data_IF_828636060846
#
_entry.id   IF_828636060846
#
_cell.length_a   1.000
_cell.length_b   1.000
_cell.length_c   1.000
_cell.angle_alpha   90.00
_cell.angle_beta   90.00
_cell.angle_gamma   90.00
#
_symmetry.space_group_name_H-M   'P 1'
#
loop_
_entity.id
_entity.type
_entity.pdbx_description
1 polymer ?
#
# COMPACT_ATOMS: atom_id res chain seq x y z
N UNK A 1 -13.24 1.39 -0.43
CA UNK A 1 -13.41 0.18 -1.15
C UNK A 1 -12.69 -0.87 -0.50
N UNK A 2 -11.63 -0.75 0.09
CA UNK A 2 -10.85 -1.78 0.79
C UNK A 2 -12.01 -2.32 1.86
N UNK A 3 -12.69 -1.23 3.41
CA UNK A 3 -13.13 -1.20 4.26
C UNK A 3 -14.48 -2.13 3.77
N UNK A 4 -15.20 -2.33 2.59
CA UNK A 4 -16.24 -2.98 2.16
C UNK A 4 -15.98 -4.40 1.98
N UNK A 5 -14.78 -4.14 1.54
CA UNK A 5 -14.47 -6.07 1.58
C UNK A 5 -14.31 -6.14 2.95
N UNK A 6 -13.22 -5.73 3.83
CA UNK A 6 -13.07 -6.19 5.33
C UNK A 6 -14.74 -6.66 5.87
N UNK A 7 -15.96 -4.96 5.44
CA UNK A 7 -16.75 -5.45 5.93
C UNK A 7 -17.74 -6.81 5.70
N UNK A 8 -17.44 -7.55 4.61
CA UNK A 8 -17.83 -8.74 3.98
C UNK A 8 -16.78 -10.06 4.67
N UNK A 9 -15.60 -9.92 5.73
CA UNK A 9 -15.09 -10.96 6.22
C UNK A 9 -13.52 -11.04 5.27
N UNK A 10 -13.44 -10.31 4.46
CA UNK A 10 -11.99 -10.78 3.14
C UNK A 10 -10.84 -10.12 4.19
N UNK A 11 -9.85 -10.46 4.07
CA UNK A 11 -8.67 -10.35 4.77
C UNK A 11 -7.83 -9.23 3.38
N UNK A 12 -8.03 -8.10 4.18
CA UNK A 12 -7.43 -6.99 4.21
C UNK A 12 -5.81 -6.54 4.45
N UNK A 13 -5.18 -6.14 3.35
CA UNK A 13 -3.81 -5.56 3.92
C UNK A 13 -3.12 -4.95 2.43
N UNK A 14 -2.09 -4.40 2.51
CA UNK A 14 -1.46 -3.36 1.50
C UNK A 14 0.22 -4.19 1.70
N UNK A 15 0.83 -3.58 0.55
CA UNK A 15 2.44 -3.22 -0.08
C UNK A 15 3.41 -2.68 1.58
N UNK A 16 2.39 -1.72 2.23
CA UNK A 16 3.17 -0.75 3.17
C UNK A 16 3.39 -1.83 4.47
N UNK A 17 2.36 -2.82 4.58
CA UNK A 17 2.55 -3.76 5.63
C UNK A 17 3.90 -4.39 5.73
N UNK A 18 3.90 -5.00 4.39
CA UNK A 18 5.87 -5.29 4.47
C UNK A 18 6.55 -4.54 5.00
N UNK A 19 6.11 -3.32 4.99
CA UNK A 19 7.38 -2.35 5.54
C UNK A 19 7.45 -2.05 6.87
N UNK A 20 5.99 -2.48 7.34
CA UNK A 20 5.88 -2.53 9.25
C UNK A 20 5.81 -3.81 9.84
N UNK A 21 5.89 -4.57 8.79
CA UNK A 21 6.27 -6.01 9.39
C UNK A 21 7.95 -6.23 9.70
N UNK A 22 8.77 -5.80 8.51
CA UNK A 22 10.14 -5.62 8.49
C UNK A 22 10.90 -4.69 10.00
N UNK A 23 10.16 -3.07 9.76
CA UNK A 23 10.28 -2.51 10.92
C UNK A 23 10.23 -2.45 12.27
N UNK A 24 9.24 -3.43 12.54
CA UNK A 24 8.90 -4.31 13.70
C UNK A 24 9.84 -5.69 14.59
N UNK A 25 10.01 -6.07 12.71
CA UNK A 25 11.33 -7.18 13.34
C UNK A 25 12.81 -6.67 13.63
N UNK A 26 12.58 -5.43 12.80
CA UNK A 26 14.51 -4.46 13.52
C UNK A 26 13.91 -4.08 15.01
N UNK A 27 12.92 -3.77 15.23
CA UNK A 27 12.67 -3.34 16.76
C UNK A 27 12.98 -1.65 16.42
N UNK A 28 12.35 -1.37 15.12
CA UNK A 28 12.23 0.29 14.84
C UNK A 28 10.71 0.74 15.29
N UNK A 29 10.91 2.08 15.55
CA UNK A 29 9.47 2.22 15.52
C UNK A 29 9.03 2.93 14.58
N UNK A 30 7.58 2.61 14.29
CA UNK A 30 6.96 2.96 12.91
C UNK A 30 6.78 4.86 12.78
N UNK A 31 6.88 5.64 12.06
CA UNK A 31 6.74 6.55 11.60
C UNK A 31 6.67 7.53 10.32
N UNK A 32 6.38 8.50 9.97
CA UNK A 32 6.75 8.74 8.27
C UNK A 32 7.65 8.41 7.74
N UNK A 33 8.89 8.84 8.55
CA UNK A 33 10.18 8.81 8.07
C UNK A 33 10.63 7.50 8.29
N UNK A 34 10.62 6.86 9.09
CA UNK A 34 11.14 5.48 9.09
C UNK A 34 10.24 4.29 8.06
N UNK A 35 9.17 4.14 7.51
CA UNK A 35 8.03 4.00 6.63
C UNK A 35 8.72 4.30 5.09
N UNK A 36 9.29 5.82 5.31
CA UNK A 36 10.13 6.12 3.91
C UNK A 36 11.13 5.41 3.63
N UNK A 37 12.06 5.10 4.58
CA UNK A 37 12.93 4.85 4.63
C UNK A 37 13.35 3.17 4.36
N UNK A 38 12.23 2.97 5.63
CA UNK A 38 12.88 1.11 5.31
C UNK A 38 11.82 0.78 3.68
N UNK A 39 10.52 1.39 3.24
CA UNK A 39 10.43 1.23 1.99
C UNK A 39 11.45 1.33 0.39
N UNK A 40 12.38 2.53 0.83
CA UNK A 40 13.74 2.74 0.13
C UNK A 40 14.82 1.79 -0.08
N UNK A 41 14.27 0.99 1.41
CA UNK A 41 15.58 0.35 2.10
C UNK A 41 15.51 -1.43 1.48
N UNK A 42 14.46 -1.55 1.38
CA UNK A 42 13.73 -3.01 1.00
C UNK A 42 13.67 -3.16 -0.58
N UNK A 43 13.59 -1.87 -1.30
CA UNK A 43 13.52 -1.72 -2.44
C UNK A 43 14.98 -1.46 -2.61
N UNK A 44 15.98 -1.24 -2.00
CA UNK A 44 17.35 -0.89 -2.78
C UNK A 44 17.69 -2.74 -2.78
N UNK A 45 17.41 -3.53 -1.91
CA UNK A 45 18.17 -4.98 -1.70
C UNK A 45 17.29 -5.81 -2.78
N UNK A 46 15.64 -6.07 -2.72
CA UNK A 46 14.92 -7.03 -3.46
C UNK A 46 14.41 -6.18 -4.84
N UNK A 47 14.89 -4.89 -4.99
CA UNK A 47 13.96 -4.64 -6.24
C UNK A 47 12.69 -3.88 -6.11
N UNK A 48 12.00 -3.12 -7.72
CA UNK A 48 11.03 -2.96 -7.10
C UNK A 48 9.79 -3.64 -6.90
N UNK A 49 10.00 -5.38 -6.91
CA UNK A 49 8.46 -5.95 -6.48
C UNK A 49 8.56 -6.49 -5.13
N UNK A 50 9.76 -6.13 -4.12
CA UNK A 50 10.19 -6.77 -3.10
C UNK A 50 9.00 -6.95 -1.84
N UNK A 51 7.95 -5.20 -1.77
CA UNK A 51 7.25 -5.64 -0.87
C UNK A 51 6.20 -6.30 -1.21
N UNK A 52 5.83 -6.57 -2.30
CA UNK A 52 4.46 -7.57 -2.75
C UNK A 52 4.77 -9.22 -3.06
N UNK A 53 6.27 -9.31 -2.97
CA UNK A 53 6.70 -10.57 -2.77
C UNK A 53 7.01 -10.89 -1.63
N UNK A 54 7.34 -10.29 0.06
CA UNK A 54 7.02 -10.06 0.95
C UNK A 54 5.91 -10.38 1.55
N UNK A 55 4.54 -9.78 0.76
CA UNK A 55 3.52 -9.45 1.51
C UNK A 55 2.69 -11.16 0.89
N UNK A 56 2.81 -11.72 -0.52
CA UNK A 56 2.30 -12.53 -1.10
C UNK A 56 3.13 -14.23 -0.20
N UNK A 57 4.68 -14.18 0.02
CA UNK A 57 4.71 -14.81 1.25
C UNK A 57 4.20 -14.96 2.73
N UNK A 58 3.81 -13.92 3.28
CA UNK A 58 3.19 -13.79 4.24
C UNK A 58 1.75 -14.09 4.14
N UNK A 59 0.96 -14.29 3.16
CA UNK A 59 -0.39 -14.43 3.01
C UNK A 59 -0.13 -15.90 2.78
N UNK A 60 0.91 -16.63 2.80
CA UNK A 60 0.66 -17.94 2.36
C UNK A 60 -0.18 -18.80 1.52
N UNK A 61 -1.14 -18.31 0.29
CA UNK A 61 -2.17 -18.23 -0.41
C UNK A 61 -3.38 -18.20 -0.25
N UNK A 62 -3.65 -17.44 0.93
CA UNK A 62 -4.78 -17.11 1.19
C UNK A 62 -5.37 -16.02 0.81
N UNK A 63 -6.75 -15.78 0.37
CA UNK A 63 -7.32 -14.78 -0.43
C UNK A 63 -7.21 -13.28 0.21
N UNK A 64 -7.02 -12.22 -0.23
CA UNK A 64 -6.90 -10.74 0.50
C UNK A 64 -7.56 -9.80 -1.04
N UNK A 65 -7.76 -9.14 0.04
CA UNK A 65 -7.84 -7.41 -0.71
C UNK A 65 -6.52 -6.65 -0.30
N UNK A 66 -5.86 -6.10 -1.94
CA UNK A 66 -4.35 -5.61 -1.55
C UNK A 66 -4.32 -4.47 -1.67
N UNK A 67 -4.00 -3.19 -1.11
CA UNK A 67 -4.27 -1.80 -1.60
C UNK A 67 -2.86 -1.04 -0.96
N UNK A 68 -3.00 0.24 -1.71
CA UNK A 68 -1.62 1.01 -1.73
C UNK A 68 -0.30 0.31 -2.55
N UNK A 69 -0.66 -0.35 -3.81
CA UNK A 69 0.06 -0.94 -4.97
C UNK A 69 0.61 0.87 -5.57
N UNK A 70 1.79 0.71 -5.61
CA UNK A 70 2.32 2.20 -6.34
C UNK A 70 3.10 2.04 -7.65
N UNK A 71 3.69 0.74 -7.86
CA UNK A 71 5.01 0.42 -8.78
C UNK A 71 4.42 -0.63 -10.02
N UNK A 72 5.02 -0.46 -11.38
CA UNK A 72 4.96 -1.80 -12.03
C UNK A 72 5.32 -2.73 -11.28
N UNK A 73 6.17 -2.99 -11.15
CA UNK A 73 7.12 -4.09 -10.08
C UNK A 73 6.36 -4.89 -9.37
N UNK A 74 5.58 -3.80 -8.17
CA UNK A 74 4.45 -4.49 -7.49
C UNK A 74 3.37 -5.47 -7.96
N UNK A 75 3.44 -5.01 -9.07
CA UNK A 75 2.30 -5.74 -9.98
C UNK A 75 2.67 -6.83 -10.39
N UNK A 76 3.88 -6.83 -11.44
CA UNK A 76 4.58 -7.66 -12.05
C UNK A 76 4.47 -9.31 -11.00
N UNK A 77 5.09 -8.71 -9.53
CA UNK A 77 5.15 -9.78 -8.47
C UNK A 77 3.82 -10.53 -8.15
N UNK A 78 2.72 -9.57 -7.98
CA UNK A 78 1.36 -9.83 -7.47
C UNK A 78 0.84 -11.10 -8.40
N UNK A 79 1.19 -10.44 -10.00
CA UNK A 79 0.83 -11.87 -10.95
C UNK A 79 1.27 -12.98 -10.87
N UNK A 80 2.42 -12.95 -10.47
CA UNK A 80 2.72 -14.62 -10.19
C UNK A 80 1.56 -15.19 -9.37
N UNK A 81 0.77 -14.67 -9.00
CA UNK A 81 -0.73 -15.75 -8.96
C UNK A 81 -1.82 -15.55 -10.18
N UNK A 82 -1.56 -16.85 -10.23
CA UNK A 82 -2.62 -16.98 -11.84
C UNK A 82 -3.86 -16.24 -11.54
N UNK A 83 -4.73 -16.04 -9.97
CA UNK A 83 -5.68 -15.53 -9.91
C UNK A 83 -5.80 -14.59 -9.45
N UNK A 84 -4.84 -13.18 -9.68
CA UNK A 84 -4.12 -12.05 -9.66
C UNK A 84 -5.90 -11.07 -10.46
N UNK A 85 -5.96 -10.61 -9.64
CA UNK A 85 -7.27 -8.97 -10.44
C UNK A 85 -6.83 -7.58 -9.68
N UNK A 86 -6.21 -6.77 -10.92
CA UNK A 86 -5.91 -5.55 -10.51
C UNK A 86 -6.96 -4.72 -10.95
N UNK A 87 -7.70 -4.15 -9.60
CA UNK A 87 -8.59 -3.25 -9.92
C UNK A 87 -8.17 -1.83 -9.92
N UNK A 88 -8.28 -0.77 -10.81
CA UNK A 88 -8.07 0.59 -10.63
C UNK A 88 -9.03 1.69 -10.66
N UNK A 89 -8.94 2.44 -9.30
CA UNK A 89 -9.85 3.37 -9.15
C UNK A 89 -9.85 4.61 -8.91
N UNK A 90 -10.46 5.21 -9.90
CA UNK A 90 -10.04 6.93 -10.24
C UNK A 90 -11.18 7.58 -9.87
N UNK A 91 -10.89 8.50 -9.62
CA UNK A 91 -11.70 10.01 -8.72
C UNK A 91 -11.38 11.03 -9.59
N UNK A 92 -12.19 12.08 -9.85
CA UNK A 92 -12.08 13.44 -9.90
C UNK A 92 -11.34 13.87 -9.24
N UNK A 93 -10.28 15.53 -9.79
CA UNK A 93 -9.78 16.09 -9.09
C UNK A 93 -10.47 16.74 -8.02
N UNK A 94 -11.53 17.24 -8.30
CA UNK A 94 -12.60 18.02 -7.15
C UNK A 94 -12.89 17.43 -5.77
N UNK A 95 -13.22 15.95 -6.26
CA UNK A 95 -13.90 14.52 -5.71
C UNK A 95 -12.98 14.26 -4.55
N UNK A 96 -11.71 13.96 -5.15
CA UNK A 96 -10.17 14.10 -4.24
C UNK A 96 -9.81 15.28 -3.28
N UNK A 97 -9.67 16.00 -4.18
CA UNK A 97 -9.72 17.53 -3.28
C UNK A 97 -10.67 17.44 -2.12
N UNK A 98 -11.74 17.71 -2.42
CA UNK A 98 -12.58 17.30 -1.13
C UNK A 98 -12.45 16.20 0.02
N UNK A 99 -12.05 15.34 -0.10
CA UNK A 99 -11.65 14.20 0.58
C UNK A 99 -10.88 14.44 1.15
N UNK A 100 -9.48 15.18 0.75
CA UNK A 100 -8.45 15.47 0.88
C UNK A 100 -8.82 16.15 2.35
N UNK A 101 -9.49 18.12 1.91
CA UNK A 101 -9.39 18.55 2.87
C UNK A 101 -10.81 18.13 4.24
N UNK A 102 -11.40 17.05 3.66
CA UNK A 102 -12.30 16.60 4.72
C UNK A 102 -11.47 15.86 5.79
N UNK A 103 -10.35 15.18 5.56
CA UNK A 103 -10.03 14.27 5.99
C UNK A 103 -8.42 15.21 7.08
N UNK A 104 -8.18 16.07 6.37
CA UNK A 104 -6.99 16.86 7.01
C UNK A 104 -5.84 16.53 7.56
N UNK A 105 -4.74 15.24 7.10
CA UNK A 105 -4.10 14.78 7.07
C UNK A 105 -2.78 15.85 7.29
N UNK A 106 -1.81 15.25 8.23
CA UNK A 106 -0.67 16.27 8.30
C UNK A 106 0.39 15.98 6.69
N UNK A 107 0.10 17.02 5.82
CA UNK A 107 0.81 16.75 4.24
C UNK A 107 -0.26 16.36 3.41
N UNK A 108 -1.36 16.65 3.66
CA UNK A 108 -2.51 16.88 2.75
C UNK A 108 -2.18 18.62 2.32
N UNK A 109 -2.16 18.96 0.80
CA UNK A 109 -1.93 19.90 0.36
C UNK A 109 -3.41 20.85 0.67
N UNK A 110 -3.04 22.50 1.44
CA UNK A 110 -3.95 23.53 2.03
C UNK A 110 -4.26 24.34 0.49
N UNK A 111 -3.68 24.17 -0.53
CA UNK A 111 -4.03 24.68 -1.71
C UNK A 111 -4.42 23.96 -2.77
N UNK A 112 -5.64 24.12 -2.86
CA UNK A 112 -6.01 24.02 -4.77
C UNK A 112 -5.25 23.54 -5.77
N UNK A 113 -4.79 25.13 -5.91
CA UNK A 113 -3.70 24.47 -6.88
C UNK A 113 -2.24 23.62 -6.99
N UNK A 114 -2.07 23.28 -5.78
CA UNK A 114 -0.74 22.59 -5.19
C UNK A 114 -1.37 20.75 -4.92
N UNK A 115 -2.44 20.49 -5.17
CA UNK A 115 -3.39 19.31 -5.38
C UNK A 115 -3.08 18.47 -6.68
#
# INVERSE_FOLDING_TARGET
MVNWFSSKGVKTTSCSDSIRSWLSEQGIQESRDTLIEGGRELRRRGGAGILAEMLLESLGGEDAVIDSIRTPGEVEALRERSDFILIEIRAGVDSRWKRSQDRGRIGDPTEKAKF
#
